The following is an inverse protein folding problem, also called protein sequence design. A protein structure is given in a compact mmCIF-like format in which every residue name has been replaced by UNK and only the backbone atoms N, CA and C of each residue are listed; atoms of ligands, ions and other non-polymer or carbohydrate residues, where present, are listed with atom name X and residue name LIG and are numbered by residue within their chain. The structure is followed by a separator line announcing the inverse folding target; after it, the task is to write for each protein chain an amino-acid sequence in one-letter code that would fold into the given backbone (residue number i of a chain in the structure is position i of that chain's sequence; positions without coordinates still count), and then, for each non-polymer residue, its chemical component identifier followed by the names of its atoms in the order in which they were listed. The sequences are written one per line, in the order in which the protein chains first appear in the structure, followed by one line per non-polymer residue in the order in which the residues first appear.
data_IF_819780414106
#
_entry.id   IF_819780414106
#
_cell.length_a   1.000
_cell.length_b   1.000
_cell.length_c   1.000
_cell.angle_alpha   90.00
_cell.angle_beta   90.00
_cell.angle_gamma   90.00
#
_symmetry.space_group_name_H-M   'P 1'
#
loop_
_entity.id
_entity.type
_entity.pdbx_description
1 polymer ?
#
# COMPACT_ATOMS: atom_id res chain seq x y z
N UNK A 1 1.95 -40.74 20.75
CA UNK A 1 2.34 -39.97 19.57
C UNK A 1 1.38 -39.41 18.83
N UNK A 2 0.58 -38.44 19.01
CA UNK A 2 -0.33 -37.84 17.97
C UNK A 2 0.64 -37.05 17.74
N UNK A 3 0.59 -36.51 16.51
CA UNK A 3 1.46 -34.94 15.51
C UNK A 3 0.94 -34.06 15.79
N UNK A 4 1.21 -32.64 16.54
CA UNK A 4 0.59 -31.70 16.05
C UNK A 4 0.86 -31.06 14.94
N UNK A 5 -0.28 -31.35 13.84
CA UNK A 5 -0.07 -30.84 11.89
C UNK A 5 -0.50 -29.64 12.70
N UNK A 6 -0.29 -28.05 12.14
CA UNK A 6 -0.72 -26.75 12.27
C UNK A 6 -2.07 -27.12 10.97
N UNK A 7 -2.85 -26.73 11.27
CA UNK A 7 -4.00 -26.14 10.35
C UNK A 7 -3.02 -25.50 9.32
N UNK A 8 -3.11 -25.57 7.65
CA UNK A 8 -2.79 -24.80 6.70
C UNK A 8 -3.77 -23.77 7.30
N UNK A 9 -3.56 -22.59 8.05
CA UNK A 9 -3.71 -21.32 7.53
C UNK A 9 -4.11 -21.10 6.26
N UNK A 10 -5.06 -20.40 5.39
CA UNK A 10 -4.54 -19.80 4.20
C UNK A 10 -4.03 -18.34 5.15
N UNK A 11 -2.90 -18.25 5.61
CA UNK A 11 -2.47 -17.09 5.49
C UNK A 11 -1.54 -17.07 4.18
N UNK A 12 -3.01 -15.81 3.43
CA UNK A 12 -2.62 -15.04 2.39
C UNK A 12 -0.94 -14.74 3.21
N UNK A 13 -0.11 -14.98 2.65
CA UNK A 13 1.20 -14.32 2.85
C UNK A 13 1.41 -12.98 2.60
N UNK A 14 1.70 -12.22 3.83
CA UNK A 14 1.62 -10.55 3.63
C UNK A 14 2.60 -10.58 2.39
N UNK A 15 2.29 -9.70 1.69
CA UNK A 15 3.09 -9.31 0.07
C UNK A 15 3.60 -8.10 0.88
N UNK A 16 4.11 -7.84 2.10
CA UNK A 16 5.09 -7.16 3.01
C UNK A 16 6.28 -7.28 2.43
N UNK A 17 6.76 -8.59 2.56
CA UNK A 17 7.79 -9.42 2.49
C UNK A 17 9.00 -8.69 0.97
N UNK A 18 7.87 -8.11 0.08
CA UNK A 18 8.58 -7.60 -0.92
C UNK A 18 8.83 -6.32 -0.84
N UNK A 19 8.55 -5.95 -0.10
CA UNK A 19 8.64 -4.08 -0.10
C UNK A 19 9.75 -3.85 1.62
N UNK A 20 10.76 -4.82 2.17
CA UNK A 20 11.75 -4.64 2.91
C UNK A 20 12.87 -5.14 2.23
N UNK A 21 12.85 -6.07 1.09
CA UNK A 21 14.03 -6.30 0.15
C UNK A 21 14.07 -5.10 -0.77
N UNK A 22 14.42 -3.97 -0.33
CA UNK A 22 14.86 -2.41 -0.93
C UNK A 22 16.47 -2.08 -0.61
N UNK A 23 17.46 -3.27 -1.26
CA UNK A 23 18.97 -2.63 -1.50
C UNK A 23 19.59 -2.20 -0.18
N UNK A 24 19.82 -2.58 0.83
CA UNK A 24 21.53 -2.28 1.61
C UNK A 24 22.62 -2.39 0.41
N UNK A 25 23.76 -1.12 0.27
CA UNK A 25 24.48 -0.77 -0.87
C UNK A 25 25.70 -1.32 0.44
N UNK A 26 26.30 -2.78 -0.16
CA UNK A 26 27.38 -3.15 0.47
C UNK A 26 27.85 -3.18 -1.25
N UNK A 27 29.05 -2.81 -1.42
CA UNK A 27 30.12 -2.61 -2.70
C UNK A 27 30.90 -4.30 -2.58
N UNK A 28 30.64 -4.84 -3.60
CA UNK A 28 31.61 -5.47 -3.70
C UNK A 28 31.63 -6.11 -5.03
N UNK A 29 32.73 -6.41 -6.02
CA UNK A 29 32.68 -7.44 -6.80
C UNK A 29 32.03 -7.09 -8.29
N UNK A 30 32.52 -7.12 -9.20
CA UNK A 30 31.97 -7.64 -11.02
C UNK A 30 31.56 -8.75 -10.57
N UNK A 31 30.28 -9.10 -11.48
CA UNK A 31 30.10 -10.28 -11.93
C UNK A 31 28.45 -9.95 -12.43
N UNK A 32 28.51 -9.66 -14.13
CA UNK A 32 27.20 -9.77 -14.74
C UNK A 32 26.11 -11.39 -14.36
N UNK A 33 24.94 -10.34 -13.93
CA UNK A 33 23.73 -11.50 -14.19
C UNK A 33 23.15 -11.07 -15.61
N UNK A 34 23.42 -11.76 -16.46
CA UNK A 34 22.04 -12.28 -17.45
C UNK A 34 20.91 -12.28 -16.52
N UNK A 35 19.74 -11.81 -17.18
CA UNK A 35 18.24 -11.97 -16.58
C UNK A 35 17.59 -10.94 -18.43
N UNK A 36 17.87 -12.89 -18.76
CA UNK A 36 16.83 -13.02 -20.06
C UNK A 36 15.67 -12.75 -19.72
N UNK A 37 14.58 -11.44 -19.49
CA UNK A 37 13.17 -11.66 -18.86
C UNK A 37 12.67 -11.18 -20.62
N UNK A 38 12.26 -12.59 -20.68
CA UNK A 38 11.32 -13.09 -21.73
C UNK A 38 10.13 -12.14 -22.05
N UNK A 39 9.84 -12.04 -22.72
CA UNK A 39 8.80 -11.50 -23.49
C UNK A 39 7.12 -12.18 -23.02
N UNK A 40 6.54 -11.47 -22.22
CA UNK A 40 5.04 -11.41 -21.51
C UNK A 40 4.54 -10.38 -20.85
N UNK A 41 4.25 -9.52 -21.46
CA UNK A 41 3.28 -8.47 -21.06
C UNK A 41 1.77 -8.64 -21.17
N UNK A 42 1.55 -9.05 -19.68
CA UNK A 42 0.11 -9.33 -19.80
C UNK A 42 -0.58 -7.69 -19.89
N UNK A 43 -0.90 -7.58 -20.95
CA UNK A 43 -1.42 -6.20 -21.62
C UNK A 43 -3.08 -6.64 -21.13
N UNK A 44 -3.63 -6.09 -20.37
CA UNK A 44 -5.27 -5.20 -20.15
C UNK A 44 -6.07 -6.24 -20.99
N UNK A 45 -7.31 -7.16 -20.41
CA UNK A 45 -7.75 -8.03 -21.20
C UNK A 45 -8.64 -7.10 -22.01
N UNK A 46 -8.63 -7.34 -23.59
CA UNK A 46 -9.77 -6.79 -24.28
C UNK A 46 -9.99 -8.47 -24.74
N UNK A 47 -11.17 -8.40 -24.84
CA UNK A 47 -12.33 -9.08 -25.38
C UNK A 47 -11.94 -9.37 -26.77
N UNK A 48 -11.42 -10.53 -27.41
CA UNK A 48 -11.36 -10.84 -28.93
C UNK A 48 -12.66 -10.59 -30.30
N UNK A 49 -12.61 -9.46 -30.50
CA UNK A 49 -13.47 -8.66 -31.28
C UNK A 49 -13.20 -10.36 -32.58
N UNK A 50 -14.21 -11.11 -33.02
CA UNK A 50 -14.25 -11.82 -33.92
C UNK A 50 -13.98 -11.29 -35.38
N UNK A 51 -12.68 -12.11 -35.76
CA UNK A 51 -12.23 -11.53 -36.93
C UNK A 51 -13.19 -12.80 -37.90
N UNK A 52 -13.60 -11.84 -38.91
CA UNK A 52 -14.28 -12.39 -40.54
C UNK A 52 -13.11 -11.70 -41.56
N UNK A 53 -13.13 -12.52 -42.16
CA UNK A 53 -12.38 -12.39 -43.19
C UNK A 53 -12.85 -11.86 -44.72
N UNK A 54 -13.83 -10.75 -44.57
CA UNK A 54 -13.87 -10.54 -45.96
C UNK A 54 -14.50 -8.47 -45.95
N UNK A 55 -13.68 -7.56 -47.27
CA UNK A 55 -13.34 -6.33 -47.47
C UNK A 55 -13.26 -5.34 -46.43
N UNK A 56 -11.77 -4.67 -46.92
CA UNK A 56 -11.11 -3.75 -45.80
C UNK A 56 -12.22 -2.67 -46.13
N UNK A 57 -12.76 -2.75 -45.08
CA UNK A 57 -13.70 -1.37 -44.67
C UNK A 57 -12.52 -0.24 -44.74
N UNK A 58 -12.92 1.12 -45.78
CA UNK A 58 -11.86 1.90 -45.22
C UNK A 58 -11.93 2.92 -44.03
N UNK A 59 -12.98 2.89 -42.85
CA UNK A 59 -12.61 3.06 -41.58
C UNK A 59 -11.57 2.18 -41.01
N UNK A 60 -11.41 1.10 -41.49
CA UNK A 60 -10.38 0.37 -40.79
C UNK A 60 -9.03 0.58 -41.29
N UNK A 61 -8.62 0.41 -42.09
CA UNK A 61 -7.67 1.19 -43.51
C UNK A 61 -6.94 2.70 -42.63
N UNK A 62 -7.92 3.51 -42.32
CA UNK A 62 -8.14 4.96 -41.71
C UNK A 62 -7.68 4.47 -40.16
N UNK A 63 -7.98 3.68 -39.67
CA UNK A 63 -7.62 3.38 -38.18
C UNK A 63 -6.30 2.33 -38.14
N UNK A 64 -6.36 1.34 -38.85
CA UNK A 64 -4.86 1.04 -39.25
C UNK A 64 -3.63 1.63 -39.61
N UNK A 65 -4.07 2.79 -40.01
CA UNK A 65 -2.62 3.91 -40.18
C UNK A 65 -2.58 4.74 -39.25
N UNK A 66 -3.51 5.13 -38.76
CA UNK A 66 -3.53 6.36 -37.35
C UNK A 66 -2.55 5.61 -36.31
N UNK A 67 -3.27 3.93 -36.10
CA UNK A 67 -2.82 3.25 -35.26
C UNK A 67 -0.61 3.15 -35.39
N UNK A 68 -0.46 3.12 -36.95
CA UNK A 68 0.77 2.63 -37.20
C UNK A 68 1.58 4.19 -37.02
N UNK A 69 0.96 5.32 -37.88
CA UNK A 69 1.65 6.35 -37.23
C UNK A 69 2.06 7.04 -35.78
N UNK A 70 0.92 6.38 -34.82
CA UNK A 70 0.98 6.71 -33.38
C UNK A 70 2.51 5.93 -32.90
N UNK A 71 2.59 4.35 -33.25
CA UNK A 71 3.96 3.10 -33.08
C UNK A 71 5.15 3.98 -33.72
N UNK A 72 5.32 4.96 -34.44
CA UNK A 72 6.19 5.44 -35.33
C UNK A 72 6.64 6.71 -34.37
N UNK A 73 6.09 7.17 -33.83
CA UNK A 73 6.24 8.30 -33.18
C UNK A 73 6.38 8.06 -31.55
N UNK A 74 5.78 6.80 -31.04
CA UNK A 74 6.42 6.35 -29.91
C UNK A 74 7.66 5.74 -29.52
N UNK A 75 8.07 5.04 -30.89
CA UNK A 75 9.15 4.43 -30.98
C UNK A 75 10.17 5.68 -31.36
N UNK A 76 10.09 6.37 -32.08
CA UNK A 76 11.28 7.78 -32.53
C UNK A 76 11.53 8.51 -31.05
N UNK A 77 9.96 8.47 -30.16
CA UNK A 77 10.37 9.18 -29.09
C UNK A 77 11.12 8.21 -27.81
N UNK A 78 11.30 7.08 -28.01
CA UNK A 78 12.01 5.92 -27.12
C UNK A 78 13.25 6.14 -27.66
N UNK A 79 13.67 5.85 -29.06
CA UNK A 79 15.07 5.90 -29.54
C UNK A 79 15.40 7.21 -28.72
N UNK A 80 14.98 8.51 -28.77
CA UNK A 80 15.58 9.70 -28.30
C UNK A 80 15.83 9.76 -26.96
N UNK A 81 15.29 9.14 -25.79
CA UNK A 81 15.25 8.74 -24.52
C UNK A 81 16.91 8.02 -23.97
N UNK A 82 16.51 6.69 -24.88
CA UNK A 82 17.17 5.78 -25.00
C UNK A 82 18.95 6.14 -25.44
N UNK A 83 18.51 7.31 -26.16
CA UNK A 83 20.39 7.64 -26.75
C UNK A 83 20.75 9.16 -25.85
N UNK A 84 19.77 9.47 -24.88
CA UNK A 84 19.76 10.79 -24.01
C UNK A 84 20.01 9.48 -22.70
N UNK A 85 19.90 8.40 -22.43
CA UNK A 85 20.32 8.07 -21.18
C UNK A 85 21.83 7.38 -21.30
N UNK A 86 21.94 7.12 -22.62
CA UNK A 86 23.19 6.44 -23.15
C UNK A 86 24.50 6.92 -22.80
N UNK A 87 24.02 8.56 -23.47
CA UNK A 87 24.78 9.29 -23.06
C UNK A 87 24.95 10.05 -21.81
N UNK A 88 23.95 9.62 -20.72
CA UNK A 88 24.36 10.14 -19.30
C UNK A 88 23.50 11.49 -19.44
N UNK A 89 23.10 11.78 -20.16
CA UNK A 89 22.00 13.38 -20.11
C UNK A 89 20.96 13.73 -19.62
N UNK A 90 21.00 13.46 -18.42
CA UNK A 90 19.61 13.95 -17.58
C UNK A 90 19.27 15.33 -17.68
N UNK A 91 19.68 15.63 -18.47
CA UNK A 91 18.71 17.33 -18.32
C UNK A 91 17.60 17.61 -18.55
N UNK A 92 17.15 19.19 -18.70
CA UNK A 92 15.69 19.46 -18.88
C UNK A 92 14.99 19.16 -20.23
N UNK A 93 15.88 18.51 -21.32
CA UNK A 93 15.00 17.80 -22.39
C UNK A 93 14.95 16.60 -22.08
N UNK A 94 15.69 15.83 -21.71
CA UNK A 94 15.50 14.47 -21.21
C UNK A 94 14.56 14.19 -20.03
N UNK A 95 14.34 15.13 -19.08
CA UNK A 95 12.91 15.01 -18.43
C UNK A 95 11.56 15.73 -18.77
N UNK A 96 11.72 16.23 -20.26
CA UNK A 96 10.44 16.84 -20.76
C UNK A 96 10.37 15.53 -21.64
N UNK A 97 11.23 14.86 -22.54
CA UNK A 97 10.76 13.65 -23.26
C UNK A 97 10.22 12.73 -22.26
N UNK A 98 10.59 12.33 -21.03
CA UNK A 98 10.27 11.19 -19.96
C UNK A 98 8.64 11.42 -20.11
N UNK A 99 8.37 13.34 -19.22
CA UNK A 99 7.03 13.25 -19.58
C UNK A 99 5.95 12.71 -20.68
N UNK A 100 6.54 13.17 -21.93
CA UNK A 100 5.74 12.62 -23.20
C UNK A 100 5.04 11.43 -23.27
N UNK A 101 6.66 10.60 -23.09
CA UNK A 101 6.11 8.79 -22.96
C UNK A 101 5.76 8.68 -22.05
N UNK A 102 5.74 8.84 -21.05
CA UNK A 102 4.82 8.20 -19.82
C UNK A 102 3.43 8.43 -19.53
N UNK A 103 2.89 9.77 -20.38
CA UNK A 103 1.30 9.61 -21.05
C UNK A 103 1.05 8.83 -21.84
N UNK A 104 1.97 8.56 -22.68
CA UNK A 104 1.61 7.58 -23.71
C UNK A 104 1.88 6.14 -23.05
N UNK A 105 2.90 5.66 -22.07
CA UNK A 105 2.95 4.22 -21.52
C UNK A 105 3.51 4.71 -20.08
N UNK A 106 2.42 4.39 -19.32
CA UNK A 106 3.25 4.50 -17.53
C UNK A 106 4.13 3.11 -17.35
N UNK A 107 3.70 2.28 -17.92
CA UNK A 107 4.42 0.93 -17.36
C UNK A 107 5.39 1.23 -17.68
N UNK A 108 6.30 1.44 -18.41
CA UNK A 108 8.04 2.13 -18.85
C UNK A 108 8.32 2.23 -17.82
N UNK A 109 9.08 1.34 -16.95
CA UNK A 109 9.65 1.00 -15.48
C UNK A 109 11.17 2.06 -16.30
N UNK A 110 11.53 1.62 -17.19
CA UNK A 110 13.27 2.57 -17.42
C UNK A 110 13.16 3.94 -18.02
N UNK A 111 11.64 4.35 -17.71
CA UNK A 111 11.59 5.75 -18.45
C UNK A 111 11.19 6.78 -16.90
N UNK A 112 10.51 6.00 -16.18
CA UNK A 112 10.60 6.19 -14.64
C UNK A 112 11.73 6.41 -13.89
N UNK A 113 12.63 5.59 -14.37
CA UNK A 113 13.84 5.60 -13.68
C UNK A 113 14.47 7.32 -13.81
N UNK A 114 14.51 6.70 -15.47
CA UNK A 114 15.22 7.80 -16.03
C UNK A 114 14.69 9.55 -15.25
N UNK A 115 13.43 9.51 -15.56
CA UNK A 115 12.69 10.94 -14.68
C UNK A 115 13.40 11.01 -13.18
N UNK A 116 13.07 10.01 -12.35
CA UNK A 116 14.09 9.81 -11.17
C UNK A 116 15.56 10.79 -11.42
N UNK A 117 16.54 10.15 -12.13
CA UNK A 117 17.84 10.87 -12.46
C UNK A 117 17.75 11.77 -12.72
N UNK A 118 16.92 12.92 -13.38
CA UNK A 118 16.86 13.95 -14.02
C UNK A 118 16.56 14.73 -13.03
N UNK A 119 15.75 14.14 -12.38
CA UNK A 119 15.77 14.91 -10.83
C UNK A 119 16.70 15.07 -9.95
N UNK A 120 17.23 14.07 -9.77
CA UNK A 120 18.56 13.72 -9.10
C UNK A 120 20.07 14.66 -9.69
N UNK A 121 19.98 14.75 -10.50
CA UNK A 121 21.03 15.75 -11.02
C UNK A 121 20.57 16.85 -11.67
N UNK A 122 19.92 17.38 -11.38
CA UNK A 122 19.30 18.66 -11.32
C UNK A 122 18.40 18.74 -10.66
N UNK A 123 17.12 19.43 -10.87
CA UNK A 123 15.81 20.02 -10.17
C UNK A 123 16.09 20.15 -8.88
N UNK A 124 16.39 18.69 -8.09
CA UNK A 124 16.33 18.21 -6.66
C UNK A 124 18.16 17.77 -6.39
N UNK A 125 18.91 18.59 -7.54
CA UNK A 125 20.18 18.30 -7.12
C UNK A 125 20.54 19.22 -5.31
N UNK A 126 21.14 18.28 -4.44
CA UNK A 126 21.97 18.61 -3.34
C UNK A 126 23.52 19.00 -3.59
N UNK A 127 22.99 20.30 -3.16
CA UNK A 127 24.77 21.27 -3.53
C UNK A 127 25.96 20.26 -2.58
N UNK A 128 27.04 20.40 -3.13
CA UNK A 128 28.14 19.51 -2.17
C UNK A 128 28.26 20.74 -1.41
N UNK A 129 27.77 20.09 -0.14
CA UNK A 129 28.63 20.73 1.15
C UNK A 129 30.20 20.98 0.54
N UNK A 130 30.45 22.49 0.45
CA UNK A 130 31.95 22.72 -0.09
C UNK A 130 33.15 22.15 0.13
N UNK A 131 34.40 21.92 -0.98
CA UNK A 131 35.52 21.31 -0.89
C UNK A 131 36.43 22.50 0.06
N UNK A 132 36.63 21.69 0.75
CA UNK A 132 37.80 22.34 2.29
C UNK A 132 38.54 23.28 1.11
N UNK A 133 39.08 24.50 1.66
CA UNK A 133 40.02 25.13 0.76
C UNK A 133 41.15 24.30 1.45
N UNK A 134 41.76 24.14 0.60
CA UNK A 134 43.64 23.28 0.12
C UNK A 134 43.99 24.50 1.13
N UNK A 135 44.53 24.55 2.35
CA UNK A 135 45.44 25.41 3.06
C UNK A 135 46.86 24.75 2.62
N UNK A 136 47.40 25.71 1.25
CA UNK A 136 49.09 25.89 1.04
C UNK A 136 49.92 25.87 1.96
N UNK A 137 50.49 24.90 2.24
CA UNK A 137 51.77 25.12 3.19
C UNK A 137 52.44 26.61 2.62
N UNK A 138 52.78 27.54 3.59
CA UNK A 138 53.63 28.39 4.10
C UNK A 138 54.44 28.17 5.48
N UNK A 139 55.62 27.73 5.47
CA UNK A 139 56.66 27.52 6.39
C UNK A 139 57.20 28.93 7.26
N UNK A 140 57.15 29.20 8.38
CA UNK A 140 58.65 29.66 9.12
C UNK A 140 58.80 30.89 9.01
N UNK A 141 58.83 32.13 9.86
CA UNK A 141 59.89 32.18 10.65
C UNK A 141 59.77 33.60 11.41
N UNK A 142 59.45 33.84 12.35
CA UNK A 142 59.88 35.09 13.84
C UNK A 142 60.09 36.69 13.29
N UNK A 143 59.98 37.62 13.97
CA UNK A 143 60.06 37.91 15.45
C UNK A 143 59.35 39.16 16.18
N UNK A 144 59.11 39.06 17.44
CA UNK A 144 59.18 39.96 18.44
C UNK A 144 58.22 41.43 18.22
N UNK A 145 57.60 41.26 19.20
CA UNK A 145 57.62 42.61 20.61
C UNK A 145 56.58 43.42 20.64
N UNK A 146 56.18 43.01 21.83
CA UNK A 146 55.98 44.32 23.39
C UNK A 146 54.08 45.09 22.78
N UNK A 147 53.46 44.78 24.23
CA UNK A 147 53.04 45.91 24.99
C UNK A 147 51.85 46.85 25.06
N UNK A 148 51.23 47.22 25.11
CA UNK A 148 49.98 46.97 26.75
C UNK A 148 49.09 48.05 26.74
N UNK A 149 47.99 47.63 27.15
CA UNK A 149 46.97 48.78 27.90
C UNK A 149 46.08 49.85 27.33
N UNK A 150 44.83 50.00 28.13
CA UNK A 150 43.99 51.12 28.13
C UNK A 150 43.35 51.66 27.21
N UNK A 151 42.20 51.62 27.43
CA UNK A 151 40.86 52.18 27.86
C UNK A 151 40.98 54.12 28.07
N UNK A 152 39.87 54.35 27.15
CA UNK A 152 38.87 55.17 27.46
C UNK A 152 38.37 56.13 26.72
N UNK A 153 37.02 55.77 26.52
CA UNK A 153 35.83 57.11 26.15
C UNK A 153 36.21 58.01 25.37
N UNK A 154 34.54 58.09 24.24
CA UNK A 154 34.23 59.07 23.89
C UNK A 154 33.83 60.27 24.51
N UNK A 155 33.66 61.52 24.04
CA UNK A 155 32.77 61.53 22.86
C UNK A 155 32.72 62.46 21.79
N UNK A 156 31.10 62.38 20.87
CA UNK A 156 30.57 63.82 20.28
C UNK A 156 31.61 64.86 19.45
N UNK A 157 30.99 65.32 18.43
CA UNK A 157 29.92 65.27 17.12
C UNK A 157 30.16 66.42 16.22
N UNK A 158 29.54 65.95 15.02
CA UNK A 158 29.39 67.02 13.74
C UNK A 158 30.31 67.45 13.43
N UNK A 159 29.98 67.45 11.84
CA UNK A 159 29.23 68.03 10.70
C UNK A 159 29.69 67.38 9.59
N UNK A 160 28.54 67.38 9.09
CA UNK A 160 28.90 67.89 7.21
C UNK A 160 29.39 66.46 5.52
N UNK A 161 28.04 66.12 5.20
CA UNK A 161 27.90 65.54 4.36
C UNK A 161 28.87 65.96 2.80
N UNK A 162 29.26 65.18 2.07
CA UNK A 162 28.95 65.02 0.88
C UNK A 162 29.00 63.88 0.28
N UNK A 163 27.76 63.12 -0.26
CA UNK A 163 27.51 61.86 -1.40
C UNK A 163 29.11 62.40 -2.71
N UNK A 164 29.77 61.52 -3.16
CA UNK A 164 29.03 60.02 -4.02
C UNK A 164 30.25 59.11 -4.22
N UNK A 165 30.07 57.95 -5.26
CA UNK A 165 29.17 57.34 -5.88
C UNK A 165 29.30 56.13 -5.87
N UNK A 166 28.26 55.30 -6.38
CA UNK A 166 28.33 53.76 -6.40
C UNK A 166 29.09 53.19 -6.63
N UNK A 167 29.16 52.12 -6.83
CA UNK A 167 29.59 51.29 -7.64
C UNK A 167 28.90 50.11 -8.08
N UNK A 168 28.31 50.18 -9.42
CA UNK A 168 27.94 49.03 -10.45
C UNK A 168 27.78 47.47 -9.48
N UNK A 169 26.67 46.92 -9.79
CA UNK A 169 26.50 45.24 -9.73
C UNK A 169 27.51 44.84 -10.57
N UNK A 170 28.37 43.83 -9.79
CA UNK A 170 28.67 42.62 -10.38
C UNK A 170 27.69 41.50 -10.03
N UNK A 171 27.11 40.79 -10.42
CA UNK A 171 26.17 39.20 -10.59
C UNK A 171 26.90 38.90 -9.83
N UNK A 172 26.51 38.52 -8.60
CA UNK A 172 27.08 37.14 -7.89
C UNK A 172 25.64 36.03 -7.74
N UNK A 173 25.36 35.49 -8.49
CA UNK A 173 24.45 34.61 -7.84
C UNK A 173 24.46 33.91 -6.78
N UNK A 174 23.55 34.64 -5.90
CA UNK A 174 23.66 33.42 -4.71
C UNK A 174 22.20 33.82 -4.43
N UNK A 175 21.90 32.84 -4.63
CA UNK A 175 20.36 32.12 -4.37
C UNK A 175 20.37 31.76 -3.05
N UNK A 176 19.47 32.18 -1.98
CA UNK A 176 19.49 32.06 -0.43
C UNK A 176 19.10 30.93 -0.42
N UNK A 177 19.30 29.98 0.83
CA UNK A 177 18.71 28.53 1.49
C UNK A 177 17.10 28.73 1.21
N UNK A 178 16.37 30.00 1.47
CA UNK A 178 14.91 30.14 1.35
C UNK A 178 14.17 29.74 0.00
N UNK A 179 15.36 30.55 -0.58
CA UNK A 179 15.11 30.26 -2.76
C UNK A 179 15.04 29.05 -2.90
N UNK A 180 15.72 28.21 -2.56
CA UNK A 180 16.07 26.62 -3.02
C UNK A 180 15.01 25.93 -1.86
N UNK A 181 15.00 25.94 -1.00
CA UNK A 181 13.92 25.02 0.10
C UNK A 181 12.46 25.50 -0.87
N UNK A 182 11.94 26.74 -1.57
CA UNK A 182 10.79 27.25 -2.27
C UNK A 182 10.78 26.18 -3.44
N UNK A 183 11.66 26.04 -4.28
CA UNK A 183 12.17 25.60 -5.63
C UNK A 183 11.86 24.06 -5.52
N UNK A 184 12.13 23.42 -4.39
CA UNK A 184 12.69 21.96 -3.85
C UNK A 184 10.88 21.89 -3.62
N UNK A 185 10.36 22.52 -2.94
CA UNK A 185 9.09 22.07 -3.21
C UNK A 185 7.46 22.23 -3.99
N UNK A 186 8.22 23.76 -4.93
CA UNK A 186 7.43 23.80 -6.03
C UNK A 186 7.35 22.35 -6.59
N UNK A 187 8.48 21.47 -7.19
CA UNK A 187 9.22 20.70 -8.18
C UNK A 187 8.99 19.28 -7.46
N UNK A 188 8.57 19.43 -5.96
CA UNK A 188 7.65 18.25 -5.59
C UNK A 188 6.28 17.60 -5.32
N UNK A 189 5.74 19.06 -5.43
CA UNK A 189 4.65 19.25 -6.12
C UNK A 189 3.84 19.37 -7.39
N UNK A 190 4.77 20.01 -8.33
CA UNK A 190 4.62 19.49 -9.42
C UNK A 190 4.87 18.03 -10.05
N UNK A 191 5.68 17.53 -9.55
CA UNK A 191 5.97 16.17 -9.72
C UNK A 191 4.61 14.90 -9.47
N UNK A 192 4.14 15.20 -8.00
CA UNK A 192 2.90 14.94 -7.37
C UNK A 192 1.96 15.39 -8.06
N UNK A 193 1.62 16.16 -8.68
CA UNK A 193 0.38 16.63 -10.04
C UNK A 193 0.53 15.90 -11.20
N UNK A 194 2.51 15.85 -11.21
CA UNK A 194 1.94 15.22 -13.18
C UNK A 194 1.46 13.59 -12.78
N UNK A 195 1.46 13.01 -11.79
CA UNK A 195 1.08 11.67 -11.39
C UNK A 195 -0.22 11.64 -11.21
N UNK A 196 -1.39 12.55 -10.72
CA UNK A 196 -2.64 12.42 -10.99
C UNK A 196 -3.15 12.08 -11.61
N UNK A 197 -3.20 12.75 -13.15
CA UNK A 197 -3.51 12.29 -14.55
C UNK A 197 -3.27 11.06 -14.62
N UNK A 198 -2.19 10.28 -14.66
CA UNK A 198 -1.49 9.31 -14.93
C UNK A 198 -2.00 7.73 -13.62
N UNK A 199 -2.98 8.27 -12.90
CA UNK A 199 -3.69 7.85 -11.77
C UNK A 199 -4.45 7.41 -12.03
N UNK A 200 -5.62 8.64 -12.64
CA UNK A 200 -6.70 8.84 -12.81
C UNK A 200 -6.99 7.76 -14.32
N UNK A 201 -6.22 7.21 -15.18
CA UNK A 201 -6.39 6.90 -16.07
C UNK A 201 -5.82 5.58 -16.28
N UNK A 202 -4.50 5.39 -15.44
CA UNK A 202 -4.10 3.69 -15.52
C UNK A 202 -3.96 3.68 -13.89
N UNK A 203 -5.26 3.61 -12.90
CA UNK A 203 -4.81 3.54 -11.07
C UNK A 203 -4.40 1.88 -11.04
N UNK A 204 -4.02 1.10 -11.74
CA UNK A 204 -3.74 -0.16 -11.80
C UNK A 204 -1.76 -0.65 -12.64
N UNK A 205 -1.39 0.28 -12.53
CA UNK A 205 0.09 0.99 -12.95
C UNK A 205 0.98 0.84 -11.90
N UNK A 206 1.96 -0.25 -11.43
CA UNK A 206 2.69 -0.14 -9.92
C UNK A 206 3.90 1.26 -10.09
N UNK A 207 4.33 1.35 -11.42
CA UNK A 207 4.78 2.16 -11.31
C UNK A 207 4.74 3.68 -10.38
N UNK A 208 3.71 4.21 -11.31
CA UNK A 208 2.96 5.28 -10.97
C UNK A 208 2.99 5.37 -9.59
N UNK A 209 2.85 4.45 -8.83
CA UNK A 209 2.65 4.32 -6.90
C UNK A 209 4.04 4.27 -6.58
N UNK A 210 4.85 3.46 -7.39
CA UNK A 210 6.48 3.37 -6.63
C UNK A 210 7.14 4.53 -6.89
N UNK A 211 6.58 5.55 -8.17
CA UNK A 211 7.27 6.82 -8.18
C UNK A 211 6.68 7.90 -7.73
N UNK A 212 5.72 7.43 -7.07
CA UNK A 212 4.87 9.22 -6.08
C UNK A 212 5.39 8.49 -4.80
N UNK A 213 5.74 7.10 -4.22
CA UNK A 213 5.97 7.40 -3.07
C UNK A 213 7.69 7.91 -3.11
N UNK A 214 8.46 7.56 -3.92
CA UNK A 214 9.81 7.83 -4.14
C UNK A 214 9.34 9.53 -4.38
N UNK A 215 8.86 10.33 -4.66
CA UNK A 215 8.57 11.72 -4.38
C UNK A 215 8.46 12.18 -3.21
N UNK A 216 7.33 11.41 -2.09
CA UNK A 216 7.18 11.57 -0.89
C UNK A 216 8.08 11.62 0.39
N UNK A 217 9.46 10.54 -0.19
CA UNK A 217 10.47 10.23 0.43
C UNK A 217 11.18 11.85 0.63
N UNK A 218 11.58 12.31 -0.74
CA UNK A 218 12.21 13.39 -1.26
C UNK A 218 11.78 14.35 -0.43
N UNK A 219 10.23 14.23 -0.34
CA UNK A 219 9.60 15.51 0.64
C UNK A 219 10.27 15.30 2.26
N UNK A 220 10.36 14.17 2.93
CA UNK A 220 10.46 13.89 3.76
C UNK A 220 12.09 14.33 4.48
N UNK A 221 12.99 13.99 3.40
CA UNK A 221 14.54 13.99 3.59
C UNK A 221 14.89 15.02 3.10
N UNK A 222 14.11 16.12 2.47
CA UNK A 222 13.98 17.97 2.42
C UNK A 222 13.75 18.81 2.74
N UNK A 223 12.41 18.54 3.47
CA UNK A 223 11.71 19.77 3.93
C UNK A 223 11.61 19.51 5.50
N UNK A 224 11.48 20.35 6.57
CA UNK A 224 11.16 20.32 8.02
C UNK A 224 10.19 19.49 7.70
N UNK A 225 9.67 18.70 9.04
CA UNK A 225 8.77 18.02 9.49
C UNK A 225 7.55 17.99 9.19
N UNK A 226 6.93 19.72 9.89
CA UNK A 226 5.91 19.98 9.60
C UNK A 226 5.17 20.12 8.24
N UNK A 227 6.59 20.77 6.80
CA UNK A 227 6.24 20.58 5.60
C UNK A 227 5.95 19.23 5.13
N UNK A 228 7.02 17.96 4.93
CA UNK A 228 7.07 17.08 4.57
C UNK A 228 5.49 16.63 4.97
N UNK A 229 5.21 16.49 6.75
CA UNK A 229 4.20 15.80 7.13
C UNK A 229 2.56 16.51 6.33
N UNK A 230 2.84 17.73 5.64
CA UNK A 230 1.36 18.46 5.48
C UNK A 230 1.61 17.29 4.36
N UNK A 231 2.62 17.26 3.14
CA UNK A 231 2.64 16.63 1.68
C UNK A 231 2.00 15.24 2.15
N UNK A 232 2.29 14.11 2.87
CA UNK A 232 2.28 13.22 3.24
C UNK A 232 0.46 13.12 3.56
N UNK A 233 -0.14 13.89 4.27
CA UNK A 233 -1.21 13.97 4.56
C UNK A 233 -2.15 14.26 3.54
N UNK A 234 -2.02 15.39 2.84
CA UNK A 234 -2.78 15.18 0.75
C UNK A 234 -3.23 14.06 0.61
N UNK A 235 -1.81 13.13 0.54
CA UNK A 235 -1.98 11.82 0.24
C UNK A 235 -3.48 10.88 0.54
N UNK A 236 -4.14 11.02 2.02
CA UNK A 236 -5.05 10.18 2.07
C UNK A 236 -6.07 11.04 1.68
N UNK A 237 -6.16 12.38 0.72
CA UNK A 237 -7.48 12.75 0.23
C UNK A 237 -7.15 12.20 -1.16
N UNK A 238 -6.43 11.85 -1.84
CA UNK A 238 -6.07 11.61 -3.23
C UNK A 238 -6.14 10.28 -3.12
N UNK A 239 -6.02 9.35 -2.01
CA UNK A 239 -6.01 7.49 -1.75
C UNK A 239 -7.79 7.51 -1.53
N UNK A 240 -8.21 8.24 -1.02
CA UNK A 240 -9.46 8.45 -0.82
C UNK A 240 -10.83 8.43 -2.14
N UNK A 241 -10.12 9.40 -3.02
CA UNK A 241 -10.76 9.83 -3.99
C UNK A 241 -10.37 8.22 -4.99
N UNK A 242 -9.17 7.92 -4.94
CA UNK A 242 -8.92 6.53 -5.36
C UNK A 242 -9.76 4.98 -4.95
N UNK A 243 -10.13 5.51 -4.43
CA UNK A 243 -10.88 4.15 -3.43
C UNK A 243 -12.07 4.71 -3.78
N UNK A 244 -12.72 5.68 -3.67
CA UNK A 244 -14.00 6.20 -4.54
C UNK A 244 -14.79 5.43 -5.48
N UNK A 245 -13.13 5.57 -6.82
CA UNK A 245 -13.21 5.02 -8.30
C UNK A 245 -13.48 3.82 -8.33
N UNK A 246 -12.49 2.97 -7.38
CA UNK A 246 -12.29 1.64 -7.41
C UNK A 246 -12.34 1.15 -5.96
N UNK A 247 -13.08 0.72 -5.28
CA UNK A 247 -13.41 0.45 -4.14
C UNK A 247 -12.05 -0.73 -3.63
N UNK A 248 -11.86 -1.48 -4.52
CA UNK A 248 -11.57 -2.59 -4.48
C UNK A 248 -9.62 -3.12 -5.11
N UNK A 249 -9.35 -1.51 -5.76
CA UNK A 249 -7.92 -0.94 -5.95
C UNK A 249 -7.27 -1.16 -5.26
N UNK A 250 -6.46 -2.82 -5.15
CA UNK A 250 -5.29 -3.35 -4.07
C UNK A 250 -4.05 -2.04 -3.86
N UNK A 251 -3.92 -1.72 -5.20
CA UNK A 251 -2.65 -0.59 -4.88
C UNK A 251 -2.98 0.77 -3.88
N UNK A 252 -4.41 1.12 -4.47
CA UNK A 252 -4.70 2.34 -3.68
C UNK A 252 -4.41 2.39 -2.07
N UNK A 253 -5.37 1.45 -1.95
CA UNK A 253 -5.16 0.51 -0.19
C UNK A 253 -3.54 -0.12 0.33
N UNK A 254 -3.22 -0.35 -0.22
CA UNK A 254 -1.50 -0.41 -0.46
C UNK A 254 -0.95 0.78 -0.27
N UNK A 255 -1.23 1.45 -0.62
CA UNK A 255 -0.71 2.80 -0.96
C UNK A 255 -1.18 3.55 0.61
N UNK A 256 -2.36 3.43 0.99
CA UNK A 256 -3.29 4.24 2.01
C UNK A 256 -2.26 3.78 3.44
N UNK A 257 -1.76 2.51 3.66
CA UNK A 257 -1.34 1.59 4.80
C UNK A 257 0.13 2.01 4.67
N UNK A 258 0.62 2.49 3.29
CA UNK A 258 2.09 3.15 3.43
C UNK A 258 2.35 4.47 4.24
N UNK A 259 1.46 5.55 3.48
CA UNK A 259 1.10 6.78 3.81
C UNK A 259 0.50 6.64 5.12
N UNK A 260 -0.31 6.04 5.82
CA UNK A 260 -0.16 5.75 7.29
C UNK A 260 0.86 5.61 8.06
N UNK A 261 1.62 4.19 7.86
CA UNK A 261 3.12 4.05 8.46
C UNK A 261 3.91 5.33 8.37
N UNK A 262 3.96 5.67 7.34
CA UNK A 262 4.76 7.23 7.18
C UNK A 262 4.61 8.54 8.02
N UNK A 263 2.86 8.85 7.91
CA UNK A 263 2.78 9.70 9.19
C UNK A 263 2.83 9.41 10.26
N UNK A 264 2.72 8.05 11.06
CA UNK A 264 3.10 7.58 12.13
C UNK A 264 4.27 7.54 13.03
N UNK A 265 5.42 7.63 11.74
CA UNK A 265 7.07 7.67 12.07
C UNK A 265 7.31 9.06 12.73
N UNK A 266 8.37 8.81 13.56
CA UNK A 266 8.92 10.00 14.14
C UNK A 266 9.46 10.49 12.84
N UNK A 267 9.52 10.17 11.61
CA UNK A 267 10.43 11.10 10.60
C UNK A 267 9.37 12.04 10.93
N UNK A 268 8.12 11.75 10.77
CA UNK A 268 7.19 12.66 10.51
C UNK A 268 6.03 13.38 11.78
N UNK A 269 6.96 13.48 13.07
CA UNK A 269 6.39 13.56 14.17
C UNK A 269 5.23 13.19 14.39
N UNK A 270 4.96 11.63 14.15
CA UNK A 270 3.70 10.79 13.68
C UNK A 270 2.87 10.76 15.24
N UNK A 271 1.80 10.44 15.20
CA UNK A 271 1.02 9.76 16.31
C UNK A 271 0.63 8.90 15.14
N UNK A 272 -0.51 7.48 16.31
CA UNK A 272 -1.32 6.64 15.90
C UNK A 272 -2.38 7.38 15.08
N UNK A 273 -3.16 6.40 13.90
CA UNK A 273 -3.87 6.76 13.21
C UNK A 273 -4.58 5.72 13.17
N UNK A 274 -4.58 4.85 14.49
CA UNK A 274 -5.70 3.73 14.36
C UNK A 274 -7.02 3.94 14.11
N UNK A 275 -7.57 4.69 15.25
CA UNK A 275 -8.70 5.02 15.26
C UNK A 275 -9.28 5.73 14.05
N UNK A 276 -8.91 6.97 13.47
CA UNK A 276 -9.39 7.28 12.35
C UNK A 276 -9.07 6.32 11.07
N UNK A 277 -8.40 5.59 10.85
CA UNK A 277 -8.09 4.36 10.07
C UNK A 277 -9.07 3.26 10.08
N UNK A 278 -9.34 2.74 11.57
CA UNK A 278 -10.59 2.10 11.98
C UNK A 278 -11.80 2.65 11.24
N UNK A 279 -12.31 4.08 11.95
CA UNK A 279 -13.27 4.95 11.16
C UNK A 279 -13.80 4.94 9.84
N UNK A 280 -12.29 4.70 9.19
CA UNK A 280 -12.41 4.80 7.51
C UNK A 280 -12.67 3.54 6.99
N UNK A 281 -12.99 2.52 8.12
CA UNK A 281 -12.95 1.39 7.22
C UNK A 281 -14.29 0.58 7.38
N UNK A 282 -15.22 1.24 8.64
CA UNK A 282 -16.42 1.44 9.32
C UNK A 282 -17.57 2.42 7.43
N UNK A 283 -16.83 3.24 7.48
CA UNK A 283 -17.38 4.36 6.62
C UNK A 283 -17.13 3.65 5.36
N UNK A 284 -16.04 3.12 4.63
CA UNK A 284 -16.03 1.99 3.71
C UNK A 284 -16.84 1.21 3.17
N UNK A 285 -17.21 0.09 4.39
CA UNK A 285 -18.16 -0.82 4.69
C UNK A 285 -19.55 -0.49 4.55
N UNK A 286 -20.13 0.63 5.46
CA UNK A 286 -21.30 0.83 5.04
C UNK A 286 -21.77 1.81 3.55
N UNK A 287 -20.78 1.82 2.89
CA UNK A 287 -20.79 2.99 1.35
C UNK A 287 -20.76 1.30 0.29
N UNK A 288 -20.44 0.07 0.60
CA UNK A 288 -20.74 -0.86 0.05
C UNK A 288 -20.33 -2.21 1.09
N UNK A 289 -21.21 -2.76 1.46
CA UNK A 289 -20.87 -4.08 2.08
C UNK A 289 -20.06 -5.14 1.23
N UNK A 290 -20.07 -5.14 0.27
CA UNK A 290 -18.99 -6.30 -1.22
C UNK A 290 -17.79 -5.92 -0.43
N UNK A 291 -17.97 -5.11 0.05
CA UNK A 291 -16.01 -4.14 0.15
C UNK A 291 -14.95 -4.62 0.91
N UNK A 292 -15.10 -6.48 0.03
CA UNK A 292 -13.41 -7.06 0.72
C UNK A 292 -12.74 -6.31 1.13
N UNK A 293 -11.74 -5.49 0.82
CA UNK A 293 -10.57 -4.77 0.69
C UNK A 293 -10.89 -3.43 2.11
N UNK A 294 -12.31 -3.35 2.60
CA UNK A 294 -12.63 -2.85 3.72
C UNK A 294 -12.15 -3.69 4.67
N UNK A 295 -13.69 -4.65 4.91
CA UNK A 295 -13.66 -5.53 5.92
C UNK A 295 -11.95 -6.28 6.12
N UNK A 296 -11.55 -6.29 4.98
CA UNK A 296 -9.66 -6.75 5.36
C UNK A 296 -8.72 -6.11 6.14
N UNK A 297 -9.20 -4.83 5.53
CA UNK A 297 -8.04 -3.91 6.29
C UNK A 297 -8.47 -3.67 8.01
N UNK A 298 -10.01 -3.59 7.73
CA UNK A 298 -10.93 -3.71 9.24
C UNK A 298 -10.05 -5.06 10.48
N UNK A 299 -9.55 -6.23 9.73
CA UNK A 299 -9.58 -7.35 10.35
C UNK A 299 -8.47 -7.17 10.89
N UNK A 300 -7.19 -6.50 10.05
CA UNK A 300 -5.67 -5.96 10.44
C UNK A 300 -5.62 -5.26 11.69
N UNK A 301 -6.65 -4.34 11.69
CA UNK A 301 -6.66 -2.98 12.60
C UNK A 301 -6.94 -2.93 14.22
N UNK A 302 -8.03 -3.92 14.17
CA UNK A 302 -8.73 -4.62 15.84
C UNK A 302 -7.45 -4.33 16.64
N UNK A 303 -6.92 -5.47 16.31
CA UNK A 303 -5.87 -5.37 17.91
C UNK A 303 -5.51 -4.70 18.39
N UNK A 304 -4.57 -3.99 17.57
CA UNK A 304 -4.04 -2.64 17.97
C UNK A 304 -4.73 -1.48 18.07
N UNK A 305 -5.89 -1.77 17.60
CA UNK A 305 -6.71 -0.77 18.00
C UNK A 305 -7.17 -0.74 19.48
N UNK A 306 -7.48 -1.83 20.01
CA UNK A 306 -7.47 -2.32 21.35
C UNK A 306 -6.79 -1.89 22.14
N UNK A 307 -4.94 -2.98 22.14
CA UNK A 307 -4.42 -2.58 22.60
C UNK A 307 -3.95 -0.72 22.88
N UNK A 308 -4.10 -0.32 21.46
CA UNK A 308 -3.65 1.35 21.51
C UNK A 308 -4.62 1.95 23.12
N UNK A 309 -5.85 1.40 22.66
CA UNK A 309 -6.99 2.70 23.55
C UNK A 309 -6.77 1.80 25.66
N UNK A 310 -5.68 0.38 25.09
CA UNK A 310 -5.66 0.07 26.45
C UNK A 310 -7.11 -0.65 27.41
N UNK A 311 -7.86 -1.36 26.19
CA UNK A 311 -9.22 -1.79 26.77
C UNK A 311 -9.08 -2.98 27.52
N UNK A 312 -9.91 -2.63 28.29
CA UNK A 312 -9.98 -3.49 29.33
C UNK A 312 -11.04 -5.29 28.44
N UNK A 313 -11.14 -6.25 29.94
CA UNK A 313 -11.72 -7.25 29.58
C UNK A 313 -13.15 -7.48 28.89
N UNK A 314 -13.90 -6.62 29.41
CA UNK A 314 -15.47 -6.24 29.33
C UNK A 314 -15.70 -5.23 27.88
N UNK A 315 -14.89 -4.21 27.86
CA UNK A 315 -14.44 -3.20 26.97
C UNK A 315 -13.99 -3.95 25.01
N UNK A 316 -13.26 -5.18 25.73
CA UNK A 316 -12.63 -6.41 24.18
C UNK A 316 -13.66 -7.14 23.89
N UNK A 317 -14.92 -7.42 25.18
CA UNK A 317 -15.76 -8.16 24.84
C UNK A 317 -16.96 -7.44 23.99
N UNK A 318 -17.28 -6.48 25.22
CA UNK A 318 -18.49 -5.32 24.38
C UNK A 318 -17.86 -5.43 22.49
N UNK A 319 -16.62 -4.71 22.45
CA UNK A 319 -16.30 -4.58 21.00
C UNK A 319 -16.37 -6.05 20.02
N UNK A 320 -16.34 -7.07 20.60
CA UNK A 320 -16.72 -8.50 19.66
C UNK A 320 -17.40 -8.51 19.78
N UNK A 321 -18.70 -7.91 20.59
CA UNK A 321 -20.24 -8.73 20.31
C UNK A 321 -20.67 -7.37 19.15
N UNK A 322 -20.50 -6.43 19.04
CA UNK A 322 -20.68 -5.07 18.19
C UNK A 322 -20.06 -5.52 16.92
N UNK A 323 -19.10 -6.30 16.75
CA UNK A 323 -18.38 -7.03 15.28
C UNK A 323 -19.37 -7.80 14.67
N UNK A 324 -19.51 -8.69 15.75
CA UNK A 324 -20.33 -9.77 14.99
C UNK A 324 -22.15 -9.62 14.73
N UNK A 325 -22.76 -8.44 15.87
CA UNK A 325 -23.77 -7.65 15.66
C UNK A 325 -23.37 -7.28 13.41
N UNK A 326 -22.73 -6.41 13.28
CA UNK A 326 -22.51 -5.79 12.44
C UNK A 326 -22.43 -6.74 10.97
N UNK A 327 -21.64 -7.99 11.49
CA UNK A 327 -21.35 -8.97 9.95
C UNK A 327 -22.44 -9.74 10.04
N UNK A 328 -23.75 -10.09 11.27
CA UNK A 328 -24.66 -10.54 10.96
C UNK A 328 -25.84 -9.66 10.25
N UNK A 329 -25.97 -8.63 10.74
CA UNK A 329 -27.06 -7.42 9.92
C UNK A 329 -26.94 -7.73 8.31
N UNK A 330 -25.30 -7.60 7.81
CA UNK A 330 -25.07 -7.71 6.50
C UNK A 330 -25.38 -8.53 5.93
N UNK A 331 -25.41 -9.92 6.61
CA UNK A 331 -25.03 -11.39 5.88
C UNK A 331 -27.26 -11.34 5.65
N UNK A 332 -27.91 -10.68 6.86
CA UNK A 332 -28.97 -11.24 6.89
C UNK A 332 -29.66 -10.03 5.97
N UNK A 333 -28.74 -9.78 4.75
CA UNK A 333 -29.38 -8.72 3.58
C UNK A 333 -28.44 -9.10 2.25
N UNK A 334 -27.05 -9.93 2.48
CA UNK A 334 -26.62 -10.27 1.66
C UNK A 334 -25.74 -11.38 2.00
N UNK A 335 -26.31 -12.41 2.23
CA UNK A 335 -25.87 -13.81 2.75
C UNK A 335 -24.94 -14.52 0.78
N UNK A 336 -24.96 -14.07 0.52
CA UNK A 336 -24.74 -14.50 -1.45
C UNK A 336 -23.16 -13.96 -0.76
N UNK A 337 -23.05 -12.79 -0.27
CA UNK A 337 -21.58 -12.16 -0.68
C UNK A 337 -20.12 -12.53 -0.13
N UNK A 338 -19.56 -13.26 -0.59
CA UNK A 338 -18.01 -13.93 -0.19
C UNK A 338 -17.25 -12.98 0.88
N UNK A 339 -17.47 -12.00 0.63
CA UNK A 339 -16.65 -11.00 1.68
C UNK A 339 -16.91 -10.93 3.02
N UNK A 340 -18.48 -11.17 3.68
CA UNK A 340 -19.20 -10.74 4.85
C UNK A 340 -18.77 -12.16 5.35
N UNK A 341 -18.96 -13.41 4.59
CA UNK A 341 -18.60 -14.40 5.40
C UNK A 341 -17.17 -14.71 5.22
N UNK A 342 -16.02 -13.94 4.65
CA UNK A 342 -14.82 -13.85 4.93
C UNK A 342 -14.27 -13.31 6.53
N UNK A 343 -15.10 -12.30 6.43
CA UNK A 343 -14.96 -11.45 7.67
C UNK A 343 -15.62 -12.32 8.97
N UNK A 344 -16.68 -12.98 8.99
CA UNK A 344 -17.57 -13.55 10.12
C UNK A 344 -16.93 -14.62 10.49
N UNK A 345 -16.05 -15.36 9.50
CA UNK A 345 -15.27 -16.29 9.36
C UNK A 345 -13.43 -15.90 10.75
N UNK A 346 -13.14 -14.87 10.60
CA UNK A 346 -12.29 -14.00 10.77
C UNK A 346 -12.37 -13.83 12.30
N UNK A 347 -13.75 -13.65 12.40
CA UNK A 347 -13.95 -13.50 14.30
C UNK A 347 -14.38 -14.74 14.58
N UNK A 348 -15.08 -15.74 14.11
CA UNK A 348 -14.99 -17.04 14.62
C UNK A 348 -13.87 -17.75 14.79
N UNK A 349 -13.00 -17.64 14.18
CA UNK A 349 -11.75 -18.08 14.22
C UNK A 349 -10.86 -17.37 15.20
N UNK A 350 -10.92 -16.00 15.78
CA UNK A 350 -10.44 -15.66 16.90
C UNK A 350 -10.81 -16.19 17.85
N UNK A 351 -12.04 -16.52 18.25
CA UNK A 351 -12.45 -17.23 18.99
C UNK A 351 -12.24 -18.24 19.15
N UNK A 352 -11.92 -19.15 18.33
CA UNK A 352 -11.67 -20.63 18.29
C UNK A 352 -10.11 -20.87 18.37
N UNK A 353 -9.27 -19.80 18.28
CA UNK A 353 -8.00 -20.28 18.97
C UNK A 353 -7.40 -19.04 20.00
N UNK A 354 -7.44 -19.39 20.81
CA UNK A 354 -7.19 -18.90 22.33
C UNK A 354 -5.71 -19.15 22.51
N UNK A 355 -4.64 -19.52 21.32
CA UNK A 355 -3.34 -19.10 21.47
C UNK A 355 -3.37 -18.42 20.34
N UNK A 356 -4.14 -17.67 19.93
CA UNK A 356 -3.46 -16.48 18.82
C UNK A 356 -3.44 -15.43 19.13
N UNK A 357 -1.99 -14.54 18.13
CA UNK A 357 -1.43 -13.59 18.94
C UNK A 357 -2.58 -12.53 18.89
N UNK A 358 -3.11 -12.27 17.97
CA UNK A 358 -3.92 -11.00 17.50
C UNK A 358 -5.69 -11.03 17.80
N UNK A 359 -5.42 -11.26 19.34
CA UNK A 359 -6.95 -11.48 19.85
C UNK A 359 -7.79 -10.34 20.26
N UNK A 360 -9.06 -10.43 19.78
CA UNK A 360 -9.95 -9.45 19.85
C UNK A 360 -10.26 -9.62 21.90
N UNK A 361 -10.78 -10.42 22.26
CA UNK A 361 -11.00 -10.80 23.72
C UNK A 361 -10.30 -12.17 24.29
N UNK A 362 -9.22 -11.85 24.46
CA UNK A 362 -7.86 -13.31 25.39
C UNK A 362 -8.67 -13.54 26.37
N UNK A 363 -8.97 -13.25 27.33
CA UNK A 363 -9.89 -13.45 28.86
C UNK A 363 -11.18 -14.27 28.42
N UNK A 364 -11.63 -14.70 27.46
CA UNK A 364 -12.98 -15.61 27.28
C UNK A 364 -12.48 -16.49 28.15
N UNK A 365 -13.16 -17.17 28.72
CA UNK A 365 -12.87 -18.67 28.76
C UNK A 365 -13.60 -19.50 27.76
N UNK A 366 -13.05 -21.03 27.91
CA UNK A 366 -13.71 -22.08 26.87
C UNK A 366 -14.89 -22.05 26.98
N UNK A 367 -15.75 -22.01 27.62
CA UNK A 367 -16.95 -22.44 27.61
C UNK A 367 -17.86 -20.93 27.15
N UNK A 368 -17.25 -19.88 27.63
CA UNK A 368 -17.43 -18.46 27.03
C UNK A 368 -17.63 -18.27 25.39
N UNK A 369 -16.21 -18.44 25.09
CA UNK A 369 -16.13 -18.97 23.68
C UNK A 369 -17.17 -19.89 22.73
N UNK A 370 -17.16 -21.14 23.38
CA UNK A 370 -18.15 -22.34 22.69
C UNK A 370 -19.71 -21.41 22.82
N UNK A 371 -19.53 -20.91 23.58
CA UNK A 371 -21.19 -20.24 23.65
C UNK A 371 -21.23 -18.92 22.70
N UNK A 372 -20.23 -18.27 22.47
CA UNK A 372 -20.50 -17.28 20.97
C UNK A 372 -20.39 -18.07 19.85
N UNK A 373 -20.06 -19.15 19.77
CA UNK A 373 -19.86 -19.83 18.66
C UNK A 373 -21.09 -20.80 18.11
N UNK A 374 -21.83 -21.01 19.23
CA UNK A 374 -22.85 -22.18 19.37
C UNK A 374 -24.07 -20.77 18.89
N UNK A 375 -24.10 -19.54 19.13
CA UNK A 375 -25.02 -18.60 19.04
C UNK A 375 -25.09 -18.57 17.38
N UNK A 376 -23.44 -18.34 16.79
CA UNK A 376 -23.17 -18.08 15.05
C UNK A 376 -24.01 -19.27 14.45
N UNK A 377 -23.63 -20.54 15.03
CA UNK A 377 -23.86 -21.36 14.13
C UNK A 377 -25.93 -21.73 14.31
N UNK A 378 -26.11 -20.69 15.24
CA UNK A 378 -27.63 -21.20 15.58
C UNK A 378 -28.04 -19.62 14.47
N UNK A 379 -27.44 -18.54 14.99
CA UNK A 379 -28.04 -17.60 13.62
C UNK A 379 -27.59 -18.33 12.02
N UNK A 380 -26.72 -18.74 11.85
CA UNK A 380 -26.80 -19.23 10.66
C UNK A 380 -27.99 -20.48 10.03
N UNK A 381 -27.96 -21.43 11.09
CA UNK A 381 -29.08 -22.42 11.11
C UNK A 381 -30.72 -21.31 10.74
N UNK A 382 -30.87 -20.64 11.37
CA UNK A 382 -31.91 -19.60 10.98
C UNK A 382 -31.76 -18.84 9.75
N UNK A 383 -30.78 -18.74 9.00
CA UNK A 383 -30.38 -17.93 7.75
C UNK A 383 -30.51 -19.16 6.26
N UNK A 384 -30.47 -20.47 7.35
CA UNK A 384 -30.60 -21.27 6.08
C UNK A 384 -31.85 -21.79 5.72
N UNK A 385 -32.74 -21.63 7.00
CA UNK A 385 -34.51 -21.48 6.33
C UNK A 385 -34.79 -21.08 5.22
N UNK A 386 -34.31 -20.21 5.14
CA UNK A 386 -34.67 -18.98 3.93
C UNK A 386 -33.84 -19.44 2.46
N UNK A 387 -32.54 -19.32 2.86
CA UNK A 387 -31.18 -19.61 1.91
C UNK A 387 -30.61 -20.70 1.50
N UNK A 388 -31.34 -21.79 1.23
CA UNK A 388 -30.60 -23.02 1.36
C UNK A 388 -30.18 -23.18 -0.07
N UNK A 389 -30.33 -22.61 -1.05
CA UNK A 389 -29.22 -22.29 -2.51
C UNK A 389 -27.94 -21.80 -2.40
N UNK A 390 -27.29 -20.84 -1.08
CA UNK A 390 -26.54 -20.43 -0.86
C UNK A 390 -24.98 -21.21 -0.34
N UNK A 391 -24.06 -21.76 -0.67
CA UNK A 391 -23.20 -22.48 -0.49
C UNK A 391 -22.23 -22.26 0.97
N UNK A 392 -22.21 -20.73 0.79
CA UNK A 392 -21.63 -20.12 2.10
C UNK A 392 -21.90 -20.28 4.08
N UNK A 393 -23.00 -20.70 3.32
CA UNK A 393 -24.20 -20.81 4.73
C UNK A 393 -23.78 -22.34 5.53
N UNK A 394 -23.49 -23.37 4.52
CA UNK A 394 -22.89 -24.58 4.44
C UNK A 394 -21.51 -24.55 4.57
N UNK A 395 -20.69 -24.05 3.98
CA UNK A 395 -19.42 -24.38 4.30
C UNK A 395 -19.01 -23.45 5.37
N UNK A 396 -19.95 -22.39 6.16
CA UNK A 396 -19.79 -21.85 7.62
C UNK A 396 -20.35 -22.93 8.52
N UNK A 397 -21.48 -23.47 8.39
CA UNK A 397 -22.25 -24.14 9.44
C UNK A 397 -20.57 -25.75 9.69
N UNK A 398 -20.11 -26.17 9.01
CA UNK A 398 -18.87 -27.44 8.43
C UNK A 398 -17.85 -26.63 9.48
N UNK A 399 -17.65 -25.48 9.13
CA UNK A 399 -16.31 -25.09 10.11
C UNK A 399 -16.22 -24.48 10.79
N UNK A 400 -17.23 -24.32 11.76
CA UNK A 400 -18.02 -23.71 12.61
C UNK A 400 -17.70 -24.87 13.79
N UNK A 401 -18.98 -25.82 12.85
CA UNK A 401 -19.25 -27.44 13.55
C UNK A 401 -17.47 -27.62 14.08
N UNK A 402 -16.11 -27.90 13.08
CA UNK A 402 -14.92 -28.58 13.27
C UNK A 402 -14.14 -27.41 14.31
N UNK A 403 -14.36 -26.25 14.33
CA UNK A 403 -14.21 -25.09 15.32
C UNK A 403 -14.10 -25.40 16.72
N UNK A 404 -15.54 -25.69 16.55
CA UNK A 404 -16.22 -26.28 18.05
C UNK A 404 -15.70 -26.89 18.79
N UNK A 405 -15.41 -28.14 18.23
CA UNK A 405 -14.57 -29.77 18.18
C UNK A 405 -13.33 -29.53 19.10
N UNK A 406 -12.47 -28.22 17.87
CA UNK A 406 -11.10 -28.41 18.19
C UNK A 406 -11.26 -27.56 19.59
N UNK A 407 -12.03 -26.45 19.88
CA UNK A 407 -11.41 -26.11 20.77
C UNK A 407 -11.87 -26.00 21.88
N UNK A 408 -12.80 -27.37 22.26
CA UNK A 408 -13.64 -28.21 23.34
C UNK A 408 -12.85 -29.72 23.47
N UNK A 409 -12.03 -29.76 22.27
CA UNK A 409 -11.73 -31.13 22.33
C UNK A 409 -12.44 -32.14 22.84
N UNK A 410 -13.90 -31.96 22.48
CA UNK A 410 -14.65 -33.15 22.99
C UNK A 410 -14.93 -34.28 21.83
N UNK A 411 -15.18 -35.14 21.74
CA UNK A 411 -15.70 -36.03 20.66
C UNK A 411 -17.26 -36.00 19.72
N UNK A 412 -16.71 -35.61 19.00
CA UNK A 412 -18.31 -35.00 18.53
C UNK A 412 -19.47 -35.34 18.58
N UNK A 413 -20.80 -35.31 19.09
CA UNK A 413 -22.01 -36.45 19.46
C UNK A 413 -22.10 -36.84 17.57
N UNK A 414 -23.00 -38.07 17.90
CA UNK A 414 -23.67 -38.62 16.83
C UNK A 414 -24.66 -37.71 16.06
N UNK A 415 -25.27 -36.70 16.48
CA UNK A 415 -25.80 -35.67 15.82
C UNK A 415 -25.12 -34.78 15.21
N UNK A 416 -24.29 -34.40 15.92
CA UNK A 416 -23.29 -33.35 15.04
C UNK A 416 -22.45 -34.25 13.71
N UNK A 417 -22.51 -35.31 13.83
CA UNK A 417 -22.05 -35.94 12.30
C UNK A 417 -22.76 -36.33 11.70
N UNK A 418 -23.96 -36.21 11.36
CA UNK A 418 -25.16 -36.30 11.11
C UNK A 418 -25.89 -34.99 10.02
N UNK A 419 -25.86 -33.77 10.82
CA UNK A 419 -25.43 -32.29 10.19
C UNK A 419 -24.51 -32.19 9.47
N UNK A 420 -23.37 -32.72 10.05
CA UNK A 420 -22.25 -32.26 9.36
C UNK A 420 -22.04 -33.14 7.47
N UNK A 421 -22.67 -34.34 7.76
CA UNK A 421 -22.53 -34.99 6.81
C UNK A 421 -23.70 -34.48 5.53
N UNK A 422 -24.60 -34.29 6.40
CA UNK A 422 -25.78 -34.00 5.27
C UNK A 422 -25.79 -32.28 4.72
N UNK A 423 -24.59 -31.51 5.61
CA UNK A 423 -24.31 -29.81 5.06
C UNK A 423 -23.40 -29.76 3.62
N UNK A 424 -22.53 -31.22 4.40
CA UNK A 424 -21.22 -31.81 2.80
C UNK A 424 -21.83 -32.06 1.92
N UNK A 425 -23.24 -32.70 2.01
CA UNK A 425 -23.64 -33.46 0.86
C UNK A 425 -24.24 -32.25 -0.27
N UNK A 426 -24.89 -31.28 0.57
CA UNK A 426 -25.34 -30.06 -0.18
C UNK A 426 -24.45 -29.13 -0.63
N UNK A 427 -23.40 -29.34 0.08
CA UNK A 427 -22.26 -28.28 0.06
C UNK A 427 -21.68 -28.96 -1.47
N UNK A 428 -21.82 -29.68 -1.88
CA UNK A 428 -20.90 -31.13 -3.20
C UNK A 428 -22.15 -30.82 -3.84
N UNK A 429 -23.22 -30.62 -3.67
CA UNK A 429 -24.33 -30.25 -4.98
C UNK A 429 -23.84 -28.40 -5.31
N UNK A 430 -24.16 -27.56 -4.42
CA UNK A 430 -24.05 -26.28 -4.73
C UNK A 430 -22.50 -25.77 -5.17
N UNK A 431 -21.13 -26.40 -5.11
CA UNK A 431 -20.23 -26.47 -5.26
C UNK A 431 -19.00 -27.09 -5.95
N UNK A 432 -19.72 -27.51 -7.15
CA UNK A 432 -19.04 -29.15 -7.98
C UNK A 432 -17.88 -28.67 -8.38
N UNK A 433 -17.45 -27.63 -8.65
CA UNK A 433 -16.09 -27.52 -9.04
C UNK A 433 -15.13 -27.13 -8.11
N UNK A 434 -15.25 -27.73 -6.78
CA UNK A 434 -14.41 -27.87 -5.57
C UNK A 434 -15.01 -29.31 -5.00
N UNK A 435 -15.54 -30.43 -5.89
CA UNK A 435 -15.79 -31.09 -4.72
C UNK A 435 -14.74 -32.37 -4.61
N UNK A 436 -13.54 -32.32 -5.43
CA UNK A 436 -12.38 -32.69 -4.94
C UNK A 436 -11.55 -32.15 -3.15
N UNK A 437 -11.87 -31.10 -3.09
CA UNK A 437 -11.75 -30.16 -1.53
C UNK A 437 -12.64 -30.95 -0.64
N UNK A 438 -14.27 -31.35 -0.97
CA UNK A 438 -14.95 -31.50 0.02
C UNK A 438 -14.65 -32.88 0.02
N UNK A 439 -14.72 -33.83 -0.93
CA UNK A 439 -14.49 -35.59 -0.73
C UNK A 439 -13.11 -35.02 0.12
N UNK A 440 -11.70 -34.27 0.37
CA UNK A 440 -10.96 -34.60 1.16
C UNK A 440 -11.05 -33.76 2.70
N UNK A 441 -11.77 -33.14 2.73
CA UNK A 441 -13.13 -32.86 4.11
C UNK A 441 -13.20 -34.05 4.54
N UNK A 442 -14.21 -34.73 3.98
CA UNK A 442 -14.98 -35.31 4.36
C UNK A 442 -14.09 -36.77 4.98
N UNK A 443 -13.14 -36.96 4.55
CA UNK A 443 -12.27 -38.01 5.01
C UNK A 443 -11.69 -37.63 6.12
N UNK A 444 -11.37 -36.47 5.98
CA UNK A 444 -10.63 -35.73 7.48
C UNK A 444 -11.30 -35.94 8.28
N UNK A 445 -12.92 -35.79 8.28
CA UNK A 445 -13.84 -35.48 9.13
C UNK A 445 -14.06 -37.57 9.87
N UNK A 446 -13.81 -38.12 9.10
CA UNK A 446 -13.92 -39.68 9.26
C UNK A 446 -16.05 -39.92 9.20
N UNK A 447 -16.33 -38.91 7.99
CA UNK A 447 -17.63 -39.14 7.97
C UNK A 447 -17.70 -40.24 6.42
N UNK A 448 -17.37 -41.33 5.84
CA UNK A 448 -17.08 -42.15 4.52
C UNK A 448 -18.46 -43.02 5.13
N UNK A 449 -18.61 -43.38 4.70
CA UNK A 449 -19.91 -44.53 4.25
C UNK A 449 -19.89 -45.83 5.44
N UNK A 450 -18.36 -46.02 5.66
CA UNK A 450 -17.81 -47.11 6.81
C UNK A 450 -18.32 -46.94 8.27
N UNK A 451 -18.73 -45.53 8.85
CA UNK A 451 -18.67 -45.22 10.19
C UNK A 451 -19.32 -44.32 10.85
N UNK A 452 -20.57 -44.12 10.03
CA UNK A 452 -22.14 -43.58 10.49
C UNK A 452 -22.92 -44.57 10.74
#
# INVERSE_FOLDING_TARGET
MIGSEPISIILMVPCTAAWKRGMGFERHGEDEIVVNLGDHALVTGRLPARRSPHRADPNRRAAQAGSRKRSKKYRALEDQIRQQIADGNYGPETFQLTSKLLRLNPEYYTIWNARRRCLISGLLSRQSAGSSPSKASQSSSATDTRTASSADSLPSSSTETPQPPSPRTAGRSGTTPDDDASKDAETVRAELGFTVPLLMEFPKCYWIWNYRLWILDQATERFEKPVARRIWEEELGLVSKMLTKDRRNFHAWGYRRHVVTQLESSLLSGKSLAEPEFEYTTKKIHDDLSNFSAWHNRSQIIARLLDERKADDETRKEFLDKELDLVREALNVGPEDQSLWYYHQFLVLNLADPAGSRQIAPSLTVDQRKSYIDREVTDIKDLLEDYKDIKWIYEALIEYAVALNQLTGQAPESEYKKDVASWLAKLKELDPMRNGRWADLEKQLGLSYDNI
#
